data_IF_325636854501
#
_entry.id   IF_325636854501
#
_cell.length_a   1.000
_cell.length_b   1.000
_cell.length_c   1.000
_cell.angle_alpha   90.00
_cell.angle_beta   90.00
_cell.angle_gamma   90.00
#
_symmetry.space_group_name_H-M   'P 1'
#
loop_
_entity.id
_entity.type
_entity.pdbx_description
1 polymer ?
#
# COMPACT_ATOMS: atom_id res chain seq x y z
N UNK A 1 -20.97 42.56 14.17
CA UNK A 1 -20.01 42.49 14.24
C UNK A 1 -19.10 41.31 13.12
N UNK A 2 -18.28 41.89 12.66
CA UNK A 2 -17.63 41.39 11.77
C UNK A 2 -15.95 40.46 12.17
N UNK A 3 -16.10 39.19 11.70
CA UNK A 3 -15.19 38.40 12.24
C UNK A 3 -14.76 37.36 10.65
N UNK A 4 -14.62 38.08 9.46
CA UNK A 4 -13.31 37.62 9.05
C UNK A 4 -12.21 36.97 9.94
N UNK A 5 -12.25 36.10 10.15
CA UNK A 5 -11.01 35.73 10.66
C UNK A 5 -10.40 34.92 9.63
N UNK A 6 -9.61 35.55 8.60
CA UNK A 6 -8.16 36.00 8.81
C UNK A 6 -7.41 34.77 8.62
N UNK A 7 -6.82 34.35 7.49
CA UNK A 7 -5.84 33.86 6.36
C UNK A 7 -4.83 34.30 7.44
N UNK A 8 -3.98 33.29 8.00
CA UNK A 8 -2.84 33.07 8.82
C UNK A 8 -2.43 31.89 9.69
N UNK A 9 -2.20 30.86 8.44
CA UNK A 9 -1.21 30.05 8.75
C UNK A 9 -1.09 29.76 7.41
N UNK A 10 -0.04 30.92 6.38
CA UNK A 10 1.11 30.24 5.78
C UNK A 10 2.21 29.70 6.38
N UNK A 11 1.64 28.19 7.33
CA UNK A 11 2.43 26.92 7.84
C UNK A 11 2.88 26.80 6.83
N UNK A 12 4.60 26.93 6.34
CA UNK A 12 5.56 26.66 5.58
C UNK A 12 4.83 25.12 5.59
N UNK A 13 4.51 24.62 5.09
CA UNK A 13 4.04 23.18 4.87
C UNK A 13 5.07 22.58 3.83
N UNK A 14 6.79 22.22 4.47
CA UNK A 14 7.12 21.81 3.46
C UNK A 14 6.61 20.44 3.10
N UNK A 15 6.85 20.36 1.83
CA UNK A 15 5.98 19.11 1.24
C UNK A 15 7.04 17.67 1.94
N UNK A 16 5.97 17.07 2.19
CA UNK A 16 5.99 16.01 2.70
C UNK A 16 7.43 14.93 1.86
N UNK A 17 7.77 15.12 0.95
CA UNK A 17 8.62 14.58 0.15
C UNK A 17 9.64 15.33 0.23
N UNK A 18 9.92 16.56 0.47
CA UNK A 18 10.81 17.62 1.21
C UNK A 18 11.35 16.95 2.49
N UNK A 19 10.63 16.88 3.03
CA UNK A 19 10.77 16.60 4.52
C UNK A 19 11.82 15.12 4.51
N UNK A 20 11.40 14.31 3.88
CA UNK A 20 11.95 12.89 3.32
C UNK A 20 13.67 13.40 2.63
N UNK A 21 13.16 13.83 1.95
CA UNK A 21 14.58 14.10 1.35
C UNK A 21 15.71 14.84 2.16
N UNK A 22 15.30 15.90 3.00
CA UNK A 22 16.06 16.30 4.19
C UNK A 22 16.71 15.19 5.25
N UNK A 23 15.83 13.97 5.47
CA UNK A 23 15.80 12.93 6.26
C UNK A 23 16.51 12.06 5.53
N UNK A 24 16.23 11.54 4.63
CA UNK A 24 17.30 10.54 3.65
C UNK A 24 18.26 10.70 2.94
N UNK A 25 18.24 12.04 3.02
CA UNK A 25 19.31 12.77 1.47
C UNK A 25 19.28 12.44 0.02
N UNK A 26 18.27 11.87 -0.15
CA UNK A 26 17.60 11.23 -1.69
C UNK A 26 16.31 11.78 -1.63
N UNK A 27 15.80 11.79 -3.45
CA UNK A 27 14.26 11.52 -3.47
C UNK A 27 13.96 10.49 -3.05
N UNK A 28 12.51 11.33 -2.59
CA UNK A 28 11.51 10.06 -2.15
C UNK A 28 11.04 8.72 -3.32
N UNK A 29 11.69 8.81 -4.45
CA UNK A 29 11.36 7.90 -5.37
C UNK A 29 13.08 6.98 -5.56
N UNK A 30 13.59 7.22 -5.22
CA UNK A 30 14.82 6.77 -4.81
C UNK A 30 14.82 5.74 -3.56
N UNK A 31 14.59 6.96 -2.71
CA UNK A 31 14.25 5.62 -1.24
C UNK A 31 13.33 4.67 -1.49
N UNK A 32 12.06 4.81 -1.95
CA UNK A 32 10.89 3.64 -2.29
C UNK A 32 11.90 2.17 -3.20
N UNK A 33 12.28 2.79 -4.32
CA UNK A 33 13.11 1.71 -5.09
C UNK A 33 14.30 0.83 -4.31
N UNK A 34 14.97 1.78 -2.98
CA UNK A 34 15.74 0.76 -2.55
C UNK A 34 14.46 -0.06 -1.43
N UNK A 35 13.74 0.82 -0.61
CA UNK A 35 12.90 -0.02 0.28
C UNK A 35 12.33 -1.27 -0.50
N UNK A 36 12.05 -1.01 -1.85
CA UNK A 36 11.22 -2.18 -2.19
C UNK A 36 12.36 -3.49 -2.59
N UNK A 37 13.67 -2.83 -3.07
CA UNK A 37 14.44 -3.60 -3.66
C UNK A 37 14.76 -4.59 -1.99
N UNK A 38 15.51 -3.86 -0.84
CA UNK A 38 15.48 -4.72 0.16
C UNK A 38 14.37 -5.67 0.86
N UNK A 39 13.07 -5.11 1.13
CA UNK A 39 12.19 -5.61 1.34
C UNK A 39 12.23 -7.08 0.17
N UNK A 40 12.25 -7.10 -1.22
CA UNK A 40 12.14 -8.27 -1.76
C UNK A 40 12.85 -9.14 -1.64
N UNK A 41 14.54 -8.72 -1.61
CA UNK A 41 15.71 -9.40 -1.14
C UNK A 41 15.68 -10.27 0.16
N UNK A 42 14.57 -9.78 1.35
CA UNK A 42 15.09 -9.79 2.90
C UNK A 42 13.78 -11.14 2.58
N UNK A 43 12.48 -11.05 1.48
CA UNK A 43 10.89 -11.67 1.71
C UNK A 43 11.39 -13.47 1.62
N UNK A 44 12.43 -13.26 1.25
CA UNK A 44 13.11 -15.32 0.96
C UNK A 44 14.17 -15.28 2.39
N UNK A 45 14.50 -14.61 3.34
CA UNK A 45 15.32 -14.73 3.81
C UNK A 45 14.09 -14.84 5.56
N UNK A 46 15.23 -15.82 6.18
CA UNK A 46 14.38 -15.95 7.62
C UNK A 46 14.12 -14.43 8.43
N UNK A 47 15.28 -13.72 8.13
CA UNK A 47 15.50 -12.95 9.25
C UNK A 47 14.28 -11.34 8.94
N UNK A 48 14.06 -11.32 7.69
CA UNK A 48 12.49 -10.11 7.93
C UNK A 48 11.14 -11.05 8.03
N UNK A 49 10.48 -11.30 8.95
CA UNK A 49 9.74 -12.03 9.01
C UNK A 49 8.57 -10.97 9.39
N UNK A 50 7.60 -9.87 8.58
CA UNK A 50 6.90 -9.54 8.11
C UNK A 50 5.55 -9.81 8.45
N UNK A 51 4.74 -9.65 9.39
CA UNK A 51 3.00 -9.90 9.78
C UNK A 51 2.39 -10.03 8.53
N UNK A 52 1.64 -11.06 8.25
CA UNK A 52 0.76 -10.78 6.90
C UNK A 52 -0.03 -9.59 6.89
N UNK A 53 -0.50 -8.90 7.78
CA UNK A 53 -1.59 -7.51 7.23
C UNK A 53 -0.59 -6.39 6.85
N UNK A 54 0.69 -6.46 7.28
CA UNK A 54 2.12 -5.82 7.33
C UNK A 54 1.95 -5.75 5.07
N UNK A 55 2.14 -7.01 4.95
CA UNK A 55 2.18 -7.62 3.85
C UNK A 55 1.25 -6.95 3.00
N UNK A 56 0.13 -7.32 3.61
CA UNK A 56 -1.27 -6.87 2.70
C UNK A 56 -1.55 -5.38 2.84
N UNK A 57 -1.07 -4.42 3.35
CA UNK A 57 -0.88 -3.15 3.51
C UNK A 57 0.46 -2.58 2.70
N UNK A 58 1.08 -2.98 2.19
CA UNK A 58 2.56 -3.01 1.14
C UNK A 58 1.89 -3.34 -0.26
N UNK A 59 0.93 -4.23 -0.43
CA UNK A 59 0.08 -4.92 -1.33
C UNK A 59 -0.45 -3.68 -2.03
N UNK A 60 -1.11 -3.15 -0.76
CA UNK A 60 -2.42 -2.31 -1.24
C UNK A 60 -2.06 -0.63 -1.41
N UNK A 61 -0.82 -0.53 -0.47
CA UNK A 61 -0.21 0.63 -1.06
C UNK A 61 0.73 0.67 -2.80
N UNK A 62 1.18 -0.22 -2.74
CA UNK A 62 1.92 -0.78 -4.10
C UNK A 62 0.62 -0.44 -5.28
N UNK A 63 -0.53 -1.06 -5.34
CA UNK A 63 -1.55 -0.99 -6.25
C UNK A 63 -2.23 0.63 -6.65
N UNK A 64 -2.40 1.44 -4.96
CA UNK A 64 -2.70 2.13 -5.18
C UNK A 64 -2.07 3.29 -5.75
N UNK A 65 -0.92 3.16 -5.91
CA UNK A 65 0.42 3.79 -6.66
C UNK A 65 0.09 3.74 -8.17
N UNK A 66 -0.51 2.25 -8.77
CA UNK A 66 -0.47 1.97 -9.81
C UNK A 66 -1.62 2.16 -10.77
N UNK A 67 -2.97 1.70 -10.02
CA UNK A 67 -4.25 1.79 -10.21
C UNK A 67 -4.70 2.78 -9.82
N UNK A 68 -4.59 4.11 -8.70
CA UNK A 68 -4.93 5.04 -8.13
C UNK A 68 -5.78 4.49 -6.75
N UNK A 69 -6.68 5.49 -6.50
CA UNK A 69 -7.15 5.01 -4.95
C UNK A 69 -8.25 3.74 -5.17
N UNK A 70 -8.45 2.92 -4.43
CA UNK A 70 -9.28 1.86 -3.96
C UNK A 70 -10.44 2.19 -4.36
N UNK A 71 -11.23 1.50 -5.85
CA UNK A 71 -12.51 1.47 -5.75
C UNK A 71 -12.89 -0.03 -5.63
N UNK A 72 -14.37 -0.02 -4.54
CA UNK A 72 -14.39 -1.09 -4.11
C UNK A 72 -15.85 -1.59 -4.85
N UNK A 73 -16.30 -0.77 -6.38
CA UNK A 73 -17.19 -1.30 -7.18
C UNK A 73 -15.99 -2.36 -8.05
N UNK A 74 -14.77 -1.86 -8.18
CA UNK A 74 -13.94 -2.75 -9.46
C UNK A 74 -13.41 -4.20 -8.58
N UNK A 75 -13.82 -4.76 -7.64
CA UNK A 75 -13.13 -5.41 -6.97
C UNK A 75 -13.20 -7.13 -7.37
N UNK A 76 -12.16 -7.30 -8.56
CA UNK A 76 -12.47 -8.24 -8.60
C UNK A 76 -12.05 -9.35 -7.42
N UNK A 77 -12.54 -10.55 -7.28
CA UNK A 77 -12.23 -11.43 -6.44
C UNK A 77 -10.43 -11.82 -6.56
N UNK A 78 -10.06 -10.97 -5.39
CA UNK A 78 -8.15 -11.39 -5.46
C UNK A 78 -6.98 -10.53 -5.68
N UNK A 79 -8.18 -8.79 -5.23
CA UNK A 79 -7.01 -7.36 -5.48
C UNK A 79 -6.17 -7.83 -4.37
N UNK A 80 -6.87 -8.23 -2.94
CA UNK A 80 -5.66 -8.37 -1.82
C UNK A 80 -5.09 -9.94 -2.06
N UNK A 81 -5.18 -10.79 -2.84
CA UNK A 81 -4.23 -12.13 -2.71
C UNK A 81 -2.96 -11.63 -2.68
N UNK A 82 -2.36 -11.91 -1.58
CA UNK A 82 -0.68 -12.59 -1.71
C UNK A 82 -0.11 -13.66 -2.59
N UNK A 83 -1.59 -14.86 -3.29
CA UNK A 83 -1.24 -15.93 -4.03
C UNK A 83 -1.38 -15.54 -5.24
N UNK A 84 -2.03 -14.25 -5.87
CA UNK A 84 -2.83 -14.00 -7.09
C UNK A 84 -3.93 -14.61 -7.28
N UNK A 85 -4.92 -13.42 -8.38
CA UNK A 85 -6.16 -14.18 -9.31
C UNK A 85 -6.20 -15.67 -9.31
N UNK A 86 -5.16 -16.34 -9.72
CA UNK A 86 -5.28 -17.50 -10.69
C UNK A 86 -5.85 -18.61 -9.71
N UNK A 87 -7.12 -18.00 -8.56
CA UNK A 87 -7.74 -18.88 -8.14
C UNK A 87 -9.12 -19.28 -9.16
N UNK A 88 -9.06 -20.26 -9.83
CA UNK A 88 -10.38 -21.02 -10.61
C UNK A 88 -11.27 -21.07 -9.43
N UNK A 89 -12.86 -20.60 -9.35
CA UNK A 89 -13.51 -20.67 -8.28
C UNK A 89 -13.79 -22.29 -8.39
N UNK A 90 -13.26 -22.60 -6.64
CA UNK A 90 -13.89 -23.71 -6.46
C UNK A 90 -15.07 -24.41 -7.58
N UNK A 91 -16.03 -25.20 -8.16
CA UNK A 91 -16.62 -25.58 -8.80
C UNK A 91 -17.53 -25.97 -7.57
N UNK A 92 -18.95 -25.55 -7.29
CA UNK A 92 -19.86 -25.12 -6.44
C UNK A 92 -20.11 -26.48 -5.85
N UNK A 93 -20.07 -27.58 -6.43
CA UNK A 93 -20.11 -28.95 -6.34
C UNK A 93 -19.29 -29.61 -4.98
N UNK A 94 -18.57 -29.24 -4.72
CA UNK A 94 -17.90 -29.73 -3.62
C UNK A 94 -18.36 -28.88 -2.28
N UNK A 95 -19.16 -27.69 -2.29
CA UNK A 95 -19.59 -27.60 -1.16
C UNK A 95 -21.17 -28.16 -0.46
N UNK A 96 -21.05 -29.42 -0.68
CA UNK A 96 -22.29 -30.35 -0.82
C UNK A 96 -21.83 -31.21 0.61
N UNK A 97 -21.74 -30.30 1.67
CA UNK A 97 -20.99 -30.87 2.58
C UNK A 97 -22.10 -31.90 3.37
N UNK A 98 -22.43 -33.95 3.57
CA UNK A 98 -23.18 -34.41 3.85
C UNK A 98 -23.43 -34.12 5.43
N UNK A 99 -24.93 -33.89 5.26
CA UNK A 99 -25.71 -33.70 6.63
C UNK A 99 -25.06 -34.75 7.64
#
# INVERSE_FOLDING_TARGET
MENRASERDGDMAIGETDLIMNKFGAPLEDIYKLAISFYRGRKHSCELMIPYEKRLLFMAYSKQVRYGPYDAAADDSGWFDLVGSDRTPIPEVELSVPK
#
